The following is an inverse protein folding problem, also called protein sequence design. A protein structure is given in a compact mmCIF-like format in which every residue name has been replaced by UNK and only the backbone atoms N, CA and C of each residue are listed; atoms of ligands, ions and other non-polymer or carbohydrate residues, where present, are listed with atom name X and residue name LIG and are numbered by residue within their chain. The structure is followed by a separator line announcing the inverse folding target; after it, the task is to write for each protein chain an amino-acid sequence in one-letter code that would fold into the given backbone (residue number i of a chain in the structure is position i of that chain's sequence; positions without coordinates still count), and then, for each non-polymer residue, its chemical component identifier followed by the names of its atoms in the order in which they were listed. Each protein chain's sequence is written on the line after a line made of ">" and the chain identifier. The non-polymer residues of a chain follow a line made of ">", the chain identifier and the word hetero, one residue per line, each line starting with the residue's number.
data_IF_114969431436
#
_entry.id   IF_114969431436
#
_cell.length_a   1.000
_cell.length_b   1.000
_cell.length_c   1.000
_cell.angle_alpha   90.00
_cell.angle_beta   90.00
_cell.angle_gamma   90.00
#
_symmetry.space_group_name_H-M   'P 1'
#
loop_
_entity.id
_entity.type
_entity.pdbx_description
1 polymer ?
#
# COMPACT_ATOMS: atom_id res chain seq x y z
N UNK A 1 19.10 2.27 -1.55
CA UNK A 1 18.37 2.75 -0.56
C UNK A 1 18.94 2.89 0.70
N UNK A 2 19.63 3.91 1.26
CA UNK A 2 20.23 3.66 2.93
C UNK A 2 19.04 3.61 3.87
N UNK A 3 19.06 2.55 4.34
CA UNK A 3 18.16 2.38 5.76
C UNK A 3 18.36 3.69 6.66
N UNK A 4 16.88 4.22 6.27
CA UNK A 4 16.72 5.36 7.57
C UNK A 4 16.91 5.45 9.14
N UNK A 5 17.69 5.21 9.44
CA UNK A 5 17.85 5.20 11.17
C UNK A 5 16.47 5.16 12.21
N UNK A 6 16.49 4.44 13.18
CA UNK A 6 15.12 5.32 13.31
C UNK A 6 15.27 6.23 14.21
N UNK A 7 13.89 7.06 14.88
CA UNK A 7 14.55 8.43 15.47
C UNK A 7 14.75 7.92 16.93
N UNK A 8 15.63 8.87 17.83
CA UNK A 8 16.13 8.22 18.87
C UNK A 8 14.53 7.68 19.67
N UNK A 9 13.62 8.20 19.95
CA UNK A 9 12.75 8.66 20.38
C UNK A 9 11.74 7.34 20.29
N UNK A 10 11.67 6.66 18.71
CA UNK A 10 11.19 5.23 18.27
C UNK A 10 11.98 4.04 19.18
N UNK A 11 13.36 4.31 18.86
CA UNK A 11 14.52 3.32 19.60
C UNK A 11 14.50 3.40 21.22
N UNK A 12 14.60 4.37 21.75
CA UNK A 12 13.92 4.58 23.23
C UNK A 12 12.38 3.53 23.48
N UNK A 13 11.58 3.67 22.84
CA UNK A 13 10.32 2.89 23.33
C UNK A 13 10.41 1.29 22.65
N UNK A 14 11.44 1.42 21.51
CA UNK A 14 11.46 -0.04 21.19
C UNK A 14 12.57 -0.54 21.92
N UNK A 15 13.66 -0.33 22.73
CA UNK A 15 14.30 -0.64 23.95
C UNK A 15 13.68 -0.67 25.02
N UNK A 16 11.94 -0.22 25.87
CA UNK A 16 11.43 -0.16 26.52
C UNK A 16 10.99 -1.42 26.55
N UNK A 17 10.57 -1.97 25.44
CA UNK A 17 10.13 -3.33 24.95
C UNK A 17 10.68 -4.67 25.14
N UNK A 18 11.73 -4.52 24.14
CA UNK A 18 12.69 -5.51 24.07
C UNK A 18 14.24 -4.94 23.83
N UNK A 19 14.92 -4.97 24.88
CA UNK A 19 16.70 -4.81 24.39
C UNK A 19 17.36 -5.33 23.75
N UNK A 20 16.72 -5.26 22.52
CA UNK A 20 17.92 -6.00 21.40
C UNK A 20 17.77 -5.45 19.98
N UNK A 21 19.13 -5.58 19.76
CA UNK A 21 18.67 -4.25 17.97
C UNK A 21 18.68 -5.16 16.51
N UNK A 22 18.35 -6.11 16.90
CA UNK A 22 17.62 -6.87 15.64
C UNK A 22 16.06 -6.36 16.21
N UNK A 23 15.38 -6.52 17.41
CA UNK A 23 14.02 -5.75 17.54
C UNK A 23 13.56 -4.48 17.47
N UNK A 24 15.19 -3.45 17.78
CA UNK A 24 14.86 -1.74 16.94
C UNK A 24 15.10 -1.75 15.65
N UNK A 25 15.59 -2.84 15.15
CA UNK A 25 15.55 -3.06 13.56
C UNK A 25 14.73 -3.17 12.83
N UNK A 26 13.77 -4.34 13.10
CA UNK A 26 12.49 -4.97 13.31
C UNK A 26 11.60 -3.81 13.04
N UNK A 27 11.24 -3.06 13.87
CA UNK A 27 10.76 -1.83 14.32
C UNK A 27 10.76 -0.09 12.90
N UNK A 28 12.36 -0.22 13.39
CA UNK A 28 12.35 0.78 11.87
C UNK A 28 12.22 0.28 10.83
N UNK A 29 11.84 -0.96 10.54
CA UNK A 29 11.58 -1.42 8.88
C UNK A 29 9.68 -1.35 9.50
N UNK A 30 9.08 -1.87 10.35
CA UNK A 30 7.63 -0.86 10.40
C UNK A 30 7.68 0.65 9.95
N UNK A 31 8.21 1.39 10.81
CA UNK A 31 7.99 2.95 10.46
C UNK A 31 8.19 2.89 9.35
N UNK A 32 8.98 2.50 8.58
CA UNK A 32 9.69 2.63 7.08
C UNK A 32 8.09 1.99 6.29
N UNK A 33 7.34 1.21 6.36
CA UNK A 33 5.92 0.50 5.69
C UNK A 33 4.82 1.52 6.21
N UNK A 34 4.94 2.01 7.55
CA UNK A 34 3.96 2.86 7.97
C UNK A 34 3.62 3.82 7.15
N UNK A 35 5.00 4.83 7.47
CA UNK A 35 5.26 5.90 6.58
C UNK A 35 5.28 5.65 5.08
N UNK A 36 5.40 4.90 4.62
CA UNK A 36 5.11 4.19 2.94
C UNK A 36 3.17 4.20 2.72
N UNK A 37 2.39 3.76 3.70
CA UNK A 37 1.09 3.46 3.61
C UNK A 37 0.51 5.28 3.88
N UNK A 38 1.28 5.26 4.45
CA UNK A 38 0.16 6.43 5.47
C UNK A 38 0.41 7.55 4.28
N UNK A 39 1.53 7.58 3.44
CA UNK A 39 1.88 8.85 2.65
C UNK A 39 1.14 8.00 0.94
N UNK A 40 0.43 7.11 1.35
CA UNK A 40 -0.38 6.65 -0.33
C UNK A 40 -1.76 7.01 0.20
N UNK A 41 -2.41 7.09 1.58
CA UNK A 41 -3.32 7.80 2.17
C UNK A 41 -3.75 8.67 2.41
N UNK A 42 -2.82 9.44 2.79
CA UNK A 42 -2.82 11.12 3.15
C UNK A 42 -1.91 12.03 2.64
N UNK A 43 -0.68 11.39 1.89
CA UNK A 43 0.57 12.15 1.47
C UNK A 43 0.55 12.50 0.23
N UNK A 44 1.34 13.33 -0.45
CA UNK A 44 1.55 13.91 -2.02
C UNK A 44 1.92 12.26 -2.59
N UNK A 45 2.38 11.17 -2.37
CA UNK A 45 2.30 10.33 -2.95
C UNK A 45 1.14 9.53 -3.43
N UNK A 46 0.00 9.67 -3.14
CA UNK A 46 -1.26 9.67 -3.31
C UNK A 46 -2.16 10.41 -4.10
N UNK A 47 -1.80 11.64 -4.32
CA UNK A 47 -1.91 11.93 -5.73
C UNK A 47 -1.21 11.85 -6.80
N UNK A 48 0.08 11.52 -6.62
CA UNK A 48 0.85 10.83 -7.91
C UNK A 48 0.65 9.79 -8.28
N UNK A 49 0.10 8.98 -7.41
CA UNK A 49 -0.52 7.66 -7.73
C UNK A 49 -1.58 8.01 -8.58
N UNK A 50 -2.49 8.76 -8.07
CA UNK A 50 -4.09 9.25 -8.85
C UNK A 50 -3.64 10.04 -10.65
N UNK A 51 -2.97 10.63 -10.44
CA UNK A 51 -2.53 11.47 -11.75
C UNK A 51 -2.00 10.13 -12.53
N UNK A 52 -0.55 9.59 -12.23
CA UNK A 52 -0.03 7.97 -12.68
C UNK A 52 -1.65 7.20 -13.07
N UNK A 53 -2.27 6.99 -12.78
CA UNK A 53 -3.35 6.17 -13.13
C UNK A 53 -4.58 6.49 -13.93
N UNK A 54 -4.18 7.91 -13.92
CA UNK A 54 -5.34 8.88 -14.87
C UNK A 54 -4.26 9.23 -16.29
N UNK A 55 -3.44 9.16 -16.33
CA UNK A 55 -2.37 9.07 -17.40
C UNK A 55 -2.16 7.73 -17.97
N UNK A 56 -2.53 7.07 -16.99
CA UNK A 56 -1.98 5.53 -17.84
C UNK A 56 -3.37 5.03 -18.24
N UNK A 57 -4.77 4.77 -17.67
CA UNK A 57 -6.35 5.43 -18.37
C UNK A 57 -6.30 6.12 -19.78
N UNK A 58 -5.76 7.19 -19.91
CA UNK A 58 -6.09 7.91 -21.43
C UNK A 58 -5.20 7.16 -22.14
N UNK A 59 -3.94 6.60 -22.02
CA UNK A 59 -3.20 5.88 -22.56
C UNK A 59 -3.71 4.60 -23.11
N UNK A 60 -3.83 4.19 -22.19
CA UNK A 60 -4.73 2.57 -22.72
C UNK A 60 -6.10 2.57 -23.04
N UNK A 61 -6.67 3.54 -23.27
CA UNK A 61 -8.28 3.81 -23.84
C UNK A 61 -7.78 4.03 -25.62
N UNK A 62 -6.96 5.20 -25.40
CA UNK A 62 -6.05 5.36 -26.74
C UNK A 62 -5.81 4.54 -27.18
N UNK A 63 -4.51 3.51 -26.54
CA UNK A 63 -3.85 2.58 -27.34
C UNK A 63 -5.27 1.54 -27.99
N UNK A 64 -5.82 1.80 -26.64
CA UNK A 64 -7.18 0.02 -27.05
C UNK A 64 -7.99 0.75 -28.35
N UNK A 65 -8.07 1.85 -28.48
CA UNK A 65 -8.84 2.29 -29.45
C UNK A 65 -8.38 2.60 -31.11
N UNK A 66 -6.92 2.42 -30.98
CA UNK A 66 -5.99 2.55 -31.77
C UNK A 66 -5.79 1.02 -32.38
N UNK A 67 -5.74 0.14 -31.32
CA UNK A 67 -6.02 -1.31 -31.40
C UNK A 67 -6.88 -2.14 -32.27
N UNK A 68 -8.76 -1.45 -31.87
CA UNK A 68 -9.78 -1.70 -32.56
C UNK A 68 -10.01 -1.39 -33.57
N UNK A 69 -9.60 0.00 -34.08
CA UNK A 69 -9.42 0.81 -35.60
C UNK A 69 -8.48 -0.23 -36.65
N UNK A 70 -7.18 -0.77 -35.63
CA UNK A 70 -6.14 -1.05 -36.70
C UNK A 70 -6.95 -3.06 -36.98
N UNK A 71 -7.87 -3.49 -35.84
CA UNK A 71 -8.50 -4.47 -36.75
C UNK A 71 -9.39 -4.50 -37.58
N UNK A 72 -10.12 -3.59 -37.51
CA UNK A 72 -11.28 -3.42 -38.57
C UNK A 72 -11.30 -3.36 -39.82
N UNK A 73 -9.20 -3.47 -40.27
CA UNK A 73 -9.19 -3.35 -41.89
C UNK A 73 -8.59 -1.50 -42.34
N UNK A 74 -9.05 -0.70 -41.41
CA UNK A 74 -8.26 0.42 -41.94
C UNK A 74 -6.90 0.92 -41.87
N UNK A 75 -6.23 -0.11 -41.00
CA UNK A 75 -4.64 0.11 -40.47
C UNK A 75 -3.73 -0.25 -41.62
N UNK A 76 -2.90 0.58 -41.67
CA UNK A 76 -1.39 0.02 -42.58
C UNK A 76 -0.58 -1.06 -41.51
N UNK A 77 0.52 -1.85 -42.75
CA UNK A 77 0.91 -3.49 -42.69
C UNK A 77 1.98 -3.27 -41.46
N UNK A 78 2.06 -1.87 -40.79
CA UNK A 78 3.41 -2.05 -39.89
C UNK A 78 2.71 -1.76 -38.33
N UNK A 79 0.86 -1.34 -38.45
CA UNK A 79 0.62 -1.45 -36.92
C UNK A 79 -0.39 -2.51 -36.93
N UNK A 80 -0.69 -3.22 -37.71
CA UNK A 80 -0.86 -4.84 -37.36
C UNK A 80 0.28 -5.93 -37.23
N UNK A 81 1.52 -5.76 -37.47
CA UNK A 81 2.44 -6.04 -37.58
C UNK A 81 3.01 -5.76 -35.71
N UNK A 82 3.31 -4.31 -35.29
CA UNK A 82 3.22 -4.61 -34.12
C UNK A 82 2.48 -5.00 -32.80
N UNK A 83 0.59 -4.83 -33.52
CA UNK A 83 0.15 -5.97 -32.70
C UNK A 83 0.36 -7.13 -32.49
N UNK A 84 0.44 -7.81 -33.55
CA UNK A 84 1.14 -9.43 -33.72
C UNK A 84 2.22 -9.18 -32.68
N UNK A 85 3.58 -8.72 -32.25
CA UNK A 85 4.19 -8.73 -31.60
C UNK A 85 4.19 -8.49 -30.04
N UNK A 86 3.12 -7.71 -29.56
CA UNK A 86 2.54 -7.05 -28.29
C UNK A 86 2.00 -8.59 -28.05
N UNK A 87 0.79 -8.96 -28.84
CA UNK A 87 0.21 -9.95 -28.79
C UNK A 87 0.64 -11.62 -28.04
N UNK A 88 1.56 -11.42 -29.29
CA UNK A 88 2.75 -12.57 -28.71
C UNK A 88 3.50 -12.35 -27.38
N UNK A 89 3.77 -11.49 -27.24
CA UNK A 89 4.28 -11.17 -25.54
C UNK A 89 3.50 -11.53 -24.83
N UNK A 90 2.35 -10.91 -24.58
CA UNK A 90 1.60 -10.81 -23.62
C UNK A 90 0.71 -12.55 -23.09
N UNK A 91 1.16 -13.46 -24.25
CA UNK A 91 0.57 -14.99 -24.18
C UNK A 91 1.16 -15.83 -22.82
N UNK A 92 2.87 -14.80 -22.92
CA UNK A 92 3.05 -15.82 -21.92
C UNK A 92 3.05 -15.31 -20.21
N UNK A 93 2.02 -14.38 -19.94
CA UNK A 93 1.64 -13.98 -18.94
C UNK A 93 0.54 -14.98 -18.15
N UNK A 94 0.62 -15.09 -16.95
CA UNK A 94 -0.54 -16.05 -16.27
C UNK A 94 -2.03 -15.96 -16.58
N UNK A 95 -2.17 -14.90 -16.90
CA UNK A 95 -3.81 -14.98 -17.31
C UNK A 95 -4.00 -14.79 -18.94
N UNK A 96 -4.49 -16.09 -19.49
CA UNK A 96 -4.96 -15.96 -21.23
C UNK A 96 -5.73 -14.41 -21.37
N UNK A 97 -5.18 -13.72 -22.04
CA UNK A 97 -5.82 -12.80 -22.80
C UNK A 97 -6.28 -12.86 -24.25
N UNK A 98 -7.53 -12.94 -24.80
CA UNK A 98 -7.49 -13.05 -25.84
C UNK A 98 -7.43 -12.08 -27.22
N UNK A 99 -7.04 -10.74 -26.60
CA UNK A 99 -6.87 -9.59 -27.76
C UNK A 99 -6.17 -8.59 -26.47
N UNK A 100 -4.97 -7.33 -26.75
CA UNK A 100 -3.91 -6.74 -26.43
C UNK A 100 -5.22 -5.80 -26.34
N UNK A 101 -6.25 -5.52 -26.73
CA UNK A 101 -7.64 -4.61 -26.70
C UNK A 101 -8.38 -4.61 -25.16
N UNK A 102 -8.53 -5.94 -24.94
CA UNK A 102 -9.29 -6.46 -24.37
C UNK A 102 -8.58 -6.38 -22.88
N UNK A 103 -7.34 -6.70 -22.63
CA UNK A 103 -6.29 -6.42 -21.68
C UNK A 103 -5.87 -4.36 -21.72
N UNK A 104 -6.33 -4.15 -22.42
CA UNK A 104 -6.08 -2.44 -22.20
C UNK A 104 -7.41 -1.97 -21.70
N UNK A 105 -8.60 -2.58 -21.84
CA UNK A 105 -9.98 -2.11 -21.91
C UNK A 105 -9.84 -2.29 -20.32
N UNK A 106 -9.80 -3.73 -20.00
CA UNK A 106 -10.16 -4.35 -18.55
C UNK A 106 -8.80 -3.58 -17.58
N UNK A 107 -7.39 -2.87 -17.81
CA UNK A 107 -6.59 -2.64 -17.15
C UNK A 107 -7.10 -1.21 -16.86
N UNK A 108 -7.95 -0.42 -18.07
CA UNK A 108 -8.25 1.14 -17.87
C UNK A 108 -9.18 1.19 -16.57
N UNK A 109 -10.82 -0.34 -17.07
CA UNK A 109 -11.75 0.10 -16.02
C UNK A 109 -10.81 -0.26 -14.91
N UNK A 110 -10.16 -1.10 -14.80
CA UNK A 110 -9.76 -1.05 -13.00
C UNK A 110 -9.26 -0.01 -12.38
N UNK A 111 -7.71 0.77 -13.23
CA UNK A 111 -7.13 2.02 -13.24
C UNK A 111 -8.22 3.11 -12.40
N UNK A 112 -9.53 2.97 -13.43
CA UNK A 112 -10.80 3.99 -13.50
C UNK A 112 -11.53 3.63 -11.77
N UNK A 113 -11.47 2.38 -11.47
CA UNK A 113 -12.42 2.28 -10.38
C UNK A 113 -11.36 2.57 -9.02
N UNK A 114 -9.55 1.66 -8.72
CA UNK A 114 -9.25 2.54 -8.24
C UNK A 114 -8.71 3.74 -8.19
N UNK A 115 -9.23 4.70 -9.22
CA UNK A 115 -9.30 6.34 -8.97
C UNK A 115 -10.41 6.51 -8.03
N UNK A 116 -11.59 5.98 -8.11
CA UNK A 116 -12.89 5.91 -7.58
C UNK A 116 -12.66 5.52 -6.01
N UNK A 117 -12.15 4.56 -5.86
CA UNK A 117 -12.07 4.21 -4.47
C UNK A 117 -11.41 4.86 -3.57
N UNK A 118 -10.17 5.67 -4.24
CA UNK A 118 -8.68 6.23 -3.97
C UNK A 118 -9.89 7.82 -3.57
N UNK A 119 -10.86 7.92 -3.86
CA UNK A 119 -11.99 8.94 -3.61
C UNK A 119 -12.67 8.83 -2.41
N UNK A 120 -13.39 7.71 -2.59
CA UNK A 120 -14.39 7.59 -1.19
C UNK A 120 -13.70 7.20 -0.47
N UNK A 121 -12.40 6.64 0.09
CA UNK A 121 -11.72 5.95 0.99
C UNK A 121 -11.50 7.01 1.84
N UNK A 122 -11.30 8.11 1.43
CA UNK A 122 -11.12 9.25 2.15
C UNK A 122 -11.92 9.49 3.33
N UNK A 123 -13.03 8.76 2.73
CA UNK A 123 -14.25 9.63 4.38
C UNK A 123 -14.69 8.12 5.07
N UNK A 124 -14.41 6.73 4.96
CA UNK A 124 -14.12 5.41 5.01
C UNK A 124 -13.22 5.06 5.73
N UNK A 125 -12.12 4.45 5.77
CA UNK A 125 -11.68 3.86 5.75
C UNK A 125 -9.92 4.29 6.40
N UNK A 126 -9.86 4.99 6.76
CA UNK A 126 -8.02 6.43 6.82
C UNK A 126 -7.49 5.82 7.89
N UNK A 127 -7.48 4.26 7.96
CA UNK A 127 -6.54 3.61 8.79
C UNK A 127 -5.87 2.51 8.52
N UNK A 128 -5.70 2.29 6.89
CA UNK A 128 -4.46 1.27 6.19
C UNK A 128 -3.06 1.19 7.06
N UNK A 129 -2.23 2.24 7.01
CA UNK A 129 -1.19 2.42 7.71
C UNK A 129 -0.83 1.94 9.32
N UNK A 130 -1.88 2.40 10.01
CA UNK A 130 -2.43 1.49 11.83
C UNK A 130 -1.66 0.42 11.43
N UNK A 131 -3.13 -0.31 10.83
CA UNK A 131 -3.83 -1.31 10.36
C UNK A 131 -2.15 -2.53 9.93
N UNK A 132 -1.51 -2.30 9.00
CA UNK A 132 -0.47 -2.66 8.46
C UNK A 132 0.29 -2.57 9.44
N UNK A 133 0.72 -1.84 9.75
CA UNK A 133 1.85 -1.91 10.96
C UNK A 133 1.56 -2.42 12.17
N UNK A 134 -0.07 -2.69 12.40
CA UNK A 134 0.25 -3.88 13.69
C UNK A 134 -0.29 -5.13 13.48
N UNK A 135 -0.68 -5.36 12.20
CA UNK A 135 -0.43 -6.74 11.53
C UNK A 135 1.47 -7.02 11.56
N UNK A 136 2.62 -6.33 11.31
CA UNK A 136 3.75 -6.38 10.97
C UNK A 136 4.07 -6.25 12.59
N UNK A 137 3.94 -5.35 13.15
CA UNK A 137 4.00 -5.81 15.05
C UNK A 137 3.73 -6.45 15.70
N UNK A 138 2.54 -7.84 15.36
CA UNK A 138 2.00 -8.49 15.94
C UNK A 138 2.95 -9.94 15.71
N UNK A 139 2.97 -10.05 14.47
CA UNK A 139 4.54 -11.10 13.64
C UNK A 139 6.10 -10.47 14.69
N UNK A 140 6.06 -9.31 14.63
CA UNK A 140 7.49 -9.31 15.59
C UNK A 140 7.41 -9.71 16.78
N UNK A 141 6.25 -9.13 17.74
CA UNK A 141 6.19 -9.69 18.99
C UNK A 141 5.73 -11.13 19.38
N UNK A 142 5.39 -11.87 18.09
CA UNK A 142 5.35 -13.69 18.14
C UNK A 142 6.50 -14.21 18.14
N UNK A 143 7.49 -13.54 17.03
CA UNK A 143 8.59 -13.73 16.41
C UNK A 143 10.01 -13.64 18.35
N UNK A 144 10.04 -12.37 18.21
CA UNK A 144 10.68 -12.45 20.11
C UNK A 144 9.76 -12.94 21.50
N UNK A 145 8.74 -14.29 21.21
CA UNK A 145 8.01 -14.05 21.88
C UNK A 145 7.77 -13.07 23.41
N UNK A 146 7.46 -11.98 22.54
CA UNK A 146 6.38 -11.32 23.79
C UNK A 146 5.06 -11.03 23.72
N UNK A 147 4.58 -10.62 24.51
CA UNK A 147 3.05 -11.00 25.36
C UNK A 147 2.38 -9.88 24.01
N UNK A 148 1.35 -10.02 23.63
CA UNK A 148 0.47 -9.45 22.18
C UNK A 148 -0.10 -9.32 22.98
N UNK A 149 -1.06 -7.41 23.42
CA UNK A 149 -1.84 -7.27 24.22
C UNK A 149 -2.19 -5.87 23.42
N UNK A 150 -3.68 -5.69 23.57
CA UNK A 150 -4.57 -4.24 22.82
C UNK A 150 -5.14 -3.67 23.30
N UNK A 151 -4.99 -3.69 25.18
CA UNK A 151 -5.39 -3.19 26.27
C UNK A 151 -5.28 -2.02 26.17
N UNK A 152 -5.75 -0.99 27.04
CA UNK A 152 -5.90 0.50 27.99
C UNK A 152 -6.22 0.37 29.11
N UNK A 153 -5.56 0.48 30.75
CA UNK A 153 -5.92 -0.47 31.53
C UNK A 153 -5.88 1.45 32.45
N UNK A 154 -7.20 1.47 33.00
CA UNK A 154 -7.06 3.28 34.11
C UNK A 154 -6.32 3.70 32.89
N UNK A 155 -6.32 4.35 31.40
CA UNK A 155 -6.03 5.11 31.18
C UNK A 155 -4.03 4.76 30.37
N UNK A 156 -3.70 3.46 30.98
CA UNK A 156 -2.09 3.49 30.80
C UNK A 156 -2.56 2.49 28.90
N UNK A 157 -1.38 2.65 27.97
CA UNK A 157 -1.97 1.80 27.38
C UNK A 157 -0.92 1.02 26.96
N UNK A 158 -1.40 -0.59 26.75
CA UNK A 158 -0.17 -1.81 26.24
C UNK A 158 0.92 -1.16 25.45
N UNK A 159 2.08 -1.75 25.64
CA UNK A 159 3.30 -1.85 25.47
C UNK A 159 3.32 -1.79 23.67
N UNK A 160 2.99 -2.82 23.00
CA UNK A 160 2.20 -2.68 21.64
C UNK A 160 1.23 -1.77 21.49
N UNK A 161 0.63 -0.80 22.32
CA UNK A 161 -0.38 0.26 21.59
C UNK A 161 0.64 1.54 21.44
N UNK A 162 1.83 1.20 22.76
CA UNK A 162 2.23 2.39 22.54
C UNK A 162 3.21 2.66 21.66
N UNK A 163 3.92 1.42 20.96
CA UNK A 163 4.96 1.23 20.13
C UNK A 163 4.54 1.55 19.17
N UNK A 164 3.17 1.06 18.85
CA UNK A 164 2.66 1.32 17.57
C UNK A 164 2.71 2.75 16.90
N UNK A 165 1.78 3.57 18.51
CA UNK A 165 1.82 5.48 18.41
C UNK A 165 3.19 5.75 18.25
N UNK A 166 4.43 4.81 18.59
CA UNK A 166 5.82 5.50 18.69
C UNK A 166 5.86 5.92 17.10
N UNK A 167 5.74 4.27 16.80
CA UNK A 167 5.98 3.92 14.92
C UNK A 167 5.47 4.89 13.81
N UNK A 168 3.90 5.24 14.46
CA UNK A 168 3.04 6.28 13.51
C UNK A 168 4.07 7.71 13.52
N UNK A 169 4.00 8.13 14.80
CA UNK A 169 4.58 9.78 14.92
C UNK A 169 6.00 9.75 14.48
N UNK A 170 7.22 8.44 14.60
CA UNK A 170 8.61 8.33 13.92
C UNK A 170 8.38 8.20 12.43
N UNK A 171 7.10 7.99 11.69
CA UNK A 171 6.61 8.19 10.24
C UNK A 171 6.45 9.19 9.85
N UNK A 172 5.49 9.90 10.44
CA UNK A 172 5.23 11.46 10.21
C UNK A 172 3.63 11.78 10.87
N UNK A 173 2.88 10.27 11.33
CA UNK A 173 1.64 11.10 11.96
C UNK A 173 1.37 11.02 13.38
N UNK A 174 1.41 12.38 13.37
CA UNK A 174 1.27 12.83 15.21
C UNK A 174 -0.47 12.55 15.70
N UNK A 175 -1.62 12.28 14.61
CA UNK A 175 -2.23 12.38 14.63
C UNK A 175 -3.16 10.67 15.41
N UNK A 176 -2.32 9.75 15.29
CA UNK A 176 -2.36 8.59 15.98
C UNK A 176 -2.29 7.87 17.35
N UNK A 177 -4.05 8.08 17.89
CA UNK A 177 -3.80 8.37 19.35
C UNK A 177 -3.91 6.38 19.91
N UNK A 178 -3.91 6.34 20.64
CA UNK A 178 -4.27 4.94 21.77
C UNK A 178 -5.50 4.48 21.34
N UNK A 179 -6.34 5.26 21.81
CA UNK A 179 -8.06 4.67 21.28
C UNK A 179 -7.59 4.01 19.80
N UNK A 180 -7.17 4.97 18.99
CA UNK A 180 -7.06 4.34 17.43
C UNK A 180 -6.32 3.32 16.94
N UNK A 181 -5.33 3.49 17.67
CA UNK A 181 -4.29 2.56 17.27
C UNK A 181 -4.79 1.25 18.35
N UNK A 182 -5.64 1.68 19.23
CA UNK A 182 -6.60 0.04 19.75
C UNK A 182 -7.16 -0.54 19.09
N UNK A 183 -7.71 -0.11 17.95
CA UNK A 183 -8.97 -0.38 16.82
C UNK A 183 -8.22 -0.87 15.87
N UNK A 184 -7.06 -0.37 15.63
CA UNK A 184 -6.41 -0.48 14.33
C UNK A 184 -5.32 -2.00 14.53
N UNK A 185 -5.98 -2.81 16.09
CA UNK A 185 -4.84 -3.79 16.20
C UNK A 185 -5.64 -5.25 16.43
N UNK A 186 -7.35 -4.54 16.70
CA UNK A 186 -7.96 -5.65 16.43
C UNK A 186 -8.36 -6.38 15.20
N UNK A 187 -8.42 -7.67 15.19
CA UNK A 187 -8.32 -8.26 14.07
C UNK A 187 -9.81 -8.19 13.08
N UNK A 188 -9.64 -8.07 12.10
CA UNK A 188 -11.20 -7.39 11.40
C UNK A 188 -12.11 -8.81 11.49
N UNK A 189 -13.39 -8.33 12.58
CA UNK A 189 -14.57 -9.29 12.61
C UNK A 189 -15.14 -9.04 11.36
N UNK A 190 -15.22 -10.61 10.69
CA UNK A 190 -15.71 -10.89 8.88
C UNK A 190 -16.89 -10.78 9.34
#
# INVERSE_FOLDING_TARGET
>A
MQRRKPSKALEKVAREVCDSDEFVEHIANISALYRREHDLEAGPRRAAVRQSLKAFERHATALGDWLKSAQSGSASKPERDALASIGKSMRGSQHEVDSAADWLARASAAATQTVAAMKSDQKKNGRVAPRTAAEALRATFEHHRLKWTTSIVRGEPSPAIRLLCAIARSAGDSELTAPDARVAMRPKTT
#
